data_IF_806937056527
#
_entry.id   IF_806937056527
#
_cell.length_a   1.000
_cell.length_b   1.000
_cell.length_c   1.000
_cell.angle_alpha   90.00
_cell.angle_beta   90.00
_cell.angle_gamma   90.00
#
_symmetry.space_group_name_H-M   'P 1'
#
loop_
_entity.id
_entity.type
_entity.pdbx_description
1 polymer ?
#
# COMPACT_ATOMS: atom_id res chain seq x y z
N UNK A 1 -3.78 -12.16 -0.57
CA UNK A 1 -2.32 -11.05 -0.39
C UNK A 1 -1.30 -10.67 -1.46
N UNK A 2 -1.15 -12.14 -1.75
CA UNK A 2 -0.44 -11.86 -3.26
C UNK A 2 -1.16 -11.06 -4.55
N UNK A 3 -1.94 -11.46 -4.83
CA UNK A 3 -3.45 -10.74 -5.60
C UNK A 3 -3.64 -9.14 -5.32
N UNK A 4 -3.61 -8.74 -3.74
CA UNK A 4 -3.78 -6.89 -3.46
C UNK A 4 -2.51 -6.53 -4.04
N UNK A 5 -1.16 -7.29 -3.11
CA UNK A 5 -0.01 -6.59 -3.77
C UNK A 5 0.83 -6.36 -4.73
N UNK A 6 0.03 -7.82 -6.29
CA UNK A 6 0.31 -7.36 -7.45
C UNK A 6 -0.55 -6.52 -7.95
N UNK A 7 -2.23 -5.89 -7.62
CA UNK A 7 -2.92 -5.20 -8.24
C UNK A 7 -2.58 -3.61 -7.56
N UNK A 8 -1.76 -3.72 -6.12
CA UNK A 8 -1.52 -2.32 -5.82
C UNK A 8 -0.45 -1.71 -6.38
N UNK A 9 0.78 -2.79 -6.90
CA UNK A 9 1.65 -2.60 -7.34
C UNK A 9 2.08 -2.46 -9.19
N UNK A 10 0.70 -2.37 -9.57
CA UNK A 10 0.84 -2.84 -10.95
C UNK A 10 1.53 -3.86 -11.75
N UNK A 11 1.77 -5.38 -10.61
CA UNK A 11 2.47 -5.90 -10.95
C UNK A 11 3.80 -6.37 -10.82
N UNK A 12 4.19 -5.09 -10.43
CA UNK A 12 5.86 -4.73 -10.18
C UNK A 12 6.63 -5.70 -8.66
N UNK A 13 5.38 -5.83 -8.09
CA UNK A 13 5.61 -6.95 -6.81
C UNK A 13 4.44 -7.98 -6.40
N UNK A 14 4.99 -8.90 -7.31
CA UNK A 14 4.01 -10.09 -6.98
C UNK A 14 3.19 -11.11 -6.04
N UNK A 15 4.21 -10.50 -4.68
CA UNK A 15 4.10 -11.43 -3.39
C UNK A 15 4.17 -10.66 -2.59
N UNK A 16 3.46 -10.43 -1.49
CA UNK A 16 3.63 -9.18 -0.32
C UNK A 16 4.57 -9.52 0.22
N UNK A 17 5.65 -8.94 0.81
CA UNK A 17 7.27 -9.14 1.59
C UNK A 17 6.65 -9.79 3.27
N UNK A 18 7.13 -11.33 3.52
CA UNK A 18 6.37 -11.61 4.88
C UNK A 18 6.83 -11.25 6.00
N UNK A 19 8.08 -10.34 5.94
CA UNK A 19 8.68 -9.66 7.21
C UNK A 19 8.80 -8.30 7.03
N UNK A 20 8.18 -7.80 5.58
CA UNK A 20 8.82 -6.40 5.67
C UNK A 20 7.39 -5.48 4.95
N UNK A 21 7.42 -4.39 5.47
CA UNK A 21 6.42 -3.10 5.02
C UNK A 21 6.79 -2.98 3.24
N UNK A 22 5.65 -2.80 2.31
CA UNK A 22 6.10 -2.13 1.10
C UNK A 22 6.07 -0.89 0.80
N UNK A 23 7.62 -0.49 0.19
CA UNK A 23 7.62 1.24 0.13
C UNK A 23 6.72 1.54 -1.03
N UNK A 24 5.84 3.04 -0.56
CA UNK A 24 4.86 3.48 -1.06
C UNK A 24 5.24 3.72 -2.29
N UNK A 25 6.36 4.03 -3.09
CA UNK A 25 7.33 4.23 -4.41
C UNK A 25 6.68 3.04 -5.12
N UNK A 26 6.32 1.93 -4.77
CA UNK A 26 5.58 0.72 -5.77
C UNK A 26 4.26 0.75 -5.97
N UNK A 27 3.47 1.70 -5.33
CA UNK A 27 1.89 1.43 -5.75
C UNK A 27 1.95 1.98 -7.07
N UNK A 28 1.17 1.67 -7.80
CA UNK A 28 0.71 2.65 -8.90
C UNK A 28 0.20 4.19 -8.82
N UNK A 29 -0.25 4.89 -9.67
CA UNK A 29 -0.14 6.10 -9.53
C UNK A 29 -1.72 6.68 -8.73
N UNK A 30 -2.62 5.83 -8.78
CA UNK A 30 -4.17 5.28 -8.44
C UNK A 30 -3.96 4.95 -6.92
N UNK A 31 -3.35 3.99 -6.25
CA UNK A 31 -3.03 3.77 -5.00
C UNK A 31 -2.19 4.04 -4.36
N UNK A 32 -1.14 5.28 -4.40
CA UNK A 32 -0.17 5.83 -4.00
C UNK A 32 -1.09 7.46 -3.63
N UNK A 33 -2.21 7.97 -4.86
CA UNK A 33 -3.45 8.80 -3.96
C UNK A 33 -4.23 8.41 -3.01
N UNK A 34 -4.74 7.19 -3.52
CA UNK A 34 -5.16 6.54 -2.19
C UNK A 34 -5.14 6.62 -0.93
N UNK A 35 -3.28 5.82 -0.78
CA UNK A 35 -2.58 5.97 0.16
C UNK A 35 -2.20 7.16 0.75
N UNK A 36 -2.30 8.28 0.34
CA UNK A 36 -2.15 9.64 0.69
C UNK A 36 -3.52 9.80 1.34
N UNK A 37 -4.21 9.88 0.57
CA UNK A 37 -5.42 10.76 1.35
C UNK A 37 -6.06 9.07 3.21
N UNK A 38 -5.82 8.22 3.03
CA UNK A 38 -5.53 7.54 4.01
C UNK A 38 -4.68 8.26 4.90
N UNK A 39 -3.49 7.90 4.63
CA UNK A 39 -2.60 8.01 5.55
C UNK A 39 -2.67 9.53 6.20
N UNK A 40 -3.23 10.47 5.80
CA UNK A 40 -3.88 11.70 6.05
C UNK A 40 -5.27 11.75 7.16
N UNK A 41 -6.01 10.95 6.78
CA UNK A 41 -7.29 11.17 7.53
C UNK A 41 -7.67 9.84 8.44
N UNK A 42 -7.23 8.59 8.13
CA UNK A 42 -7.70 7.63 8.75
C UNK A 42 -6.67 7.23 9.68
N UNK A 43 -5.35 7.31 9.97
CA UNK A 43 -3.58 6.80 10.59
C UNK A 43 -3.18 7.90 10.77
N UNK A 44 -3.20 7.85 12.22
CA UNK A 44 -1.65 8.52 12.54
C UNK A 44 -0.40 8.56 12.72
N UNK A 45 -0.12 8.26 10.99
CA UNK A 45 1.23 8.14 10.41
C UNK A 45 2.16 9.55 10.57
N UNK A 46 3.32 8.95 11.13
CA UNK A 46 4.10 9.93 10.70
C UNK A 46 4.74 9.50 9.50
N UNK A 47 4.40 10.40 8.21
CA UNK A 47 4.77 10.03 7.45
C UNK A 47 5.74 9.15 6.39
N UNK A 48 4.92 7.83 6.81
CA UNK A 48 6.08 6.75 6.34
C UNK A 48 5.89 6.43 5.25
N UNK A 49 7.18 6.11 4.49
CA UNK A 49 7.42 6.17 3.09
C UNK A 49 6.94 4.61 2.86
N UNK A 50 6.38 3.97 3.34
CA UNK A 50 5.82 2.45 3.37
C UNK A 50 4.60 2.13 3.74
N UNK A 51 4.27 0.78 3.25
CA UNK A 51 2.38 0.96 3.38
C UNK A 51 2.89 -0.65 4.20
N UNK A 52 1.28 -0.30 5.70
CA UNK A 52 1.77 -2.07 5.82
C UNK A 52 0.66 -2.94 5.34
N UNK A 53 0.46 -4.14 5.65
CA UNK A 53 0.23 -5.02 5.10
C UNK A 53 -1.45 -4.78 5.36
N UNK A 54 -1.54 -4.27 6.30
CA UNK A 54 -3.33 -3.95 7.14
C UNK A 54 -3.77 -2.82 5.97
N UNK A 55 -2.91 -2.09 5.96
CA UNK A 55 -3.53 -0.40 5.19
C UNK A 55 -3.70 -0.97 4.03
N UNK A 56 -2.21 -2.01 3.29
CA UNK A 56 -2.58 -2.32 1.87
C UNK A 56 -3.76 -3.06 1.83
N UNK A 57 -4.39 -4.04 2.50
CA UNK A 57 -5.67 -4.82 2.61
C UNK A 57 -6.54 -3.62 2.09
N UNK A 58 -6.77 -2.48 3.04
CA UNK A 58 -7.38 -1.53 3.18
C UNK A 58 -7.88 -0.40 2.15
N UNK A 59 -6.22 0.19 1.86
CA UNK A 59 -6.92 0.53 0.64
C UNK A 59 -7.18 0.18 -1.24
N UNK A 60 -7.33 -1.68 -0.69
CA UNK A 60 -7.45 -2.01 -1.75
C UNK A 60 -9.14 -2.36 -2.21
N UNK A 61 -9.73 -2.31 -0.68
CA UNK A 61 -11.29 -2.49 -0.42
C UNK A 61 -11.76 -0.77 -0.34
N UNK A 62 -11.49 -0.34 -0.49
CA UNK A 62 -11.96 1.65 -0.87
C UNK A 62 -11.74 1.42 -2.71
#
# INVERSE_FOLDING_TARGET
DNEVCKVLTGGRIKVWPSKAKLAATYLSPFYAVLNRIVAHNWVPTTHSGDVARGLGKFIYAV
#
